data_IF_540306130524
#
_entry.id   IF_540306130524
#
_cell.length_a   1.000
_cell.length_b   1.000
_cell.length_c   1.000
_cell.angle_alpha   90.00
_cell.angle_beta   90.00
_cell.angle_gamma   90.00
#
_symmetry.space_group_name_H-M   'P 1'
#
loop_
_entity.id
_entity.type
_entity.pdbx_description
1 polymer ?
#
# COMPACT_ATOMS: atom_id res chain seq x y z
N UNK A 1 -9.15 -2.44 -22.69
CA UNK A 1 -8.52 -3.89 -22.80
C UNK A 1 -8.31 -4.15 -21.78
N UNK A 2 -8.72 -5.96 -21.48
CA UNK A 2 -9.05 -6.04 -20.51
C UNK A 2 -8.19 -6.93 -19.91
N UNK A 3 -6.95 -6.37 -18.96
CA UNK A 3 -6.13 -7.15 -18.46
C UNK A 3 -6.19 -8.41 -18.05
N UNK A 4 -5.33 -9.56 -18.09
CA UNK A 4 -5.31 -10.84 -17.42
C UNK A 4 -4.74 -10.98 -16.31
N UNK A 5 -5.08 -12.11 -15.48
CA UNK A 5 -4.49 -12.47 -14.15
C UNK A 5 -2.93 -12.16 -13.61
N UNK A 6 -2.50 -12.52 -14.66
CA UNK A 6 -0.88 -12.90 -14.83
C UNK A 6 -0.21 -11.98 -15.09
N UNK A 7 -1.29 -10.47 -15.61
CA UNK A 7 -0.14 -9.38 -15.55
C UNK A 7 -0.78 -8.27 -14.23
N UNK A 8 -1.73 -8.75 -13.74
CA UNK A 8 -2.28 -8.09 -12.18
C UNK A 8 -1.00 -8.42 -11.25
N UNK A 9 -0.59 -9.74 -11.16
CA UNK A 9 0.28 -10.58 -10.14
C UNK A 9 1.85 -9.57 -11.04
N UNK A 10 2.07 -9.08 -11.67
CA UNK A 10 3.39 -8.65 -12.00
C UNK A 10 3.76 -7.06 -11.58
N UNK A 11 2.68 -6.33 -11.62
CA UNK A 11 2.82 -4.58 -11.02
C UNK A 11 3.23 -4.28 -9.50
N UNK A 12 3.84 -3.50 -10.03
CA UNK A 12 4.97 -3.32 -8.96
C UNK A 12 4.00 -2.64 -8.22
N UNK A 13 2.42 -2.48 -8.17
CA UNK A 13 1.64 -1.77 -6.84
C UNK A 13 0.99 -2.89 -6.21
N UNK A 14 1.09 -4.11 -7.03
CA UNK A 14 0.32 -5.43 -6.61
C UNK A 14 0.84 -6.00 -5.95
N UNK A 15 2.15 -6.10 -5.99
CA UNK A 15 3.74 -6.20 -5.20
C UNK A 15 3.78 -5.51 -3.83
N UNK A 16 3.31 -4.21 -4.12
CA UNK A 16 3.75 -3.28 -2.55
C UNK A 16 2.01 -3.78 -2.05
N UNK A 17 1.09 -3.90 -2.03
CA UNK A 17 -0.19 -4.54 -1.78
C UNK A 17 0.23 -5.77 -0.64
N UNK A 18 0.29 -6.80 -1.62
CA UNK A 18 0.73 -8.25 -1.23
C UNK A 18 2.01 -8.33 0.20
N UNK A 19 3.15 -7.48 -0.04
CA UNK A 19 3.95 -7.09 0.90
C UNK A 19 3.20 -6.56 2.15
N UNK A 20 2.65 -5.51 2.03
CA UNK A 20 1.30 -4.52 3.20
C UNK A 20 1.22 -5.71 3.82
N UNK A 21 0.33 -6.58 3.07
CA UNK A 21 -0.84 -7.37 3.78
C UNK A 21 -0.23 -8.52 4.46
N UNK A 22 1.30 -8.67 4.45
CA UNK A 22 2.47 -9.71 4.56
C UNK A 22 2.83 -9.24 6.03
N UNK A 23 3.30 -8.55 5.95
CA UNK A 23 3.53 -7.44 7.05
C UNK A 23 2.93 -7.45 8.05
N UNK A 24 1.69 -6.63 7.93
CA UNK A 24 0.67 -6.29 8.89
C UNK A 24 0.18 -7.76 9.41
N UNK A 25 0.21 -8.44 9.12
CA UNK A 25 0.12 -9.98 9.55
C UNK A 25 1.31 -10.77 10.27
N UNK A 26 2.46 -10.04 9.94
CA UNK A 26 3.74 -10.29 10.37
C UNK A 26 3.66 -10.04 12.29
N UNK A 27 3.37 -11.16 13.01
CA UNK A 27 3.53 -11.04 14.36
C UNK A 27 4.72 -10.01 14.66
N UNK A 28 6.10 -10.85 13.94
CA UNK A 28 7.61 -10.94 14.85
C UNK A 28 8.38 -9.83 13.97
N UNK A 29 8.00 -9.24 12.73
CA UNK A 29 8.21 -8.02 12.13
C UNK A 29 8.37 -6.82 12.74
N UNK A 30 9.37 -6.76 13.84
CA UNK A 30 10.12 -5.24 14.32
C UNK A 30 9.94 -4.40 13.22
N UNK A 31 11.11 -4.80 12.16
CA UNK A 31 11.90 -4.17 11.27
C UNK A 31 10.66 -3.75 10.30
N UNK A 32 10.39 -4.43 9.93
CA UNK A 32 9.41 -4.32 8.50
C UNK A 32 7.89 -3.08 9.54
N UNK A 33 7.65 -3.81 10.66
CA UNK A 33 7.01 -2.15 11.38
C UNK A 33 7.63 -1.31 11.20
N UNK A 34 8.80 -0.87 11.37
CA UNK A 34 9.44 0.08 11.23
C UNK A 34 9.86 0.93 10.27
N UNK A 35 9.56 0.20 9.39
CA UNK A 35 9.70 0.49 8.00
C UNK A 35 8.32 0.87 6.80
N UNK A 36 7.11 0.73 7.96
CA UNK A 36 5.99 0.69 7.29
C UNK A 36 5.39 1.65 7.94
N UNK A 37 5.25 1.97 9.57
CA UNK A 37 5.24 2.80 10.61
C UNK A 37 6.54 3.99 11.00
N UNK A 38 7.55 4.19 9.48
CA UNK A 38 8.33 4.92 9.42
C UNK A 38 8.72 6.27 9.81
N UNK A 39 7.54 6.54 10.35
CA UNK A 39 7.82 7.47 11.61
C UNK A 39 6.42 7.94 12.66
N UNK A 40 6.63 7.81 13.95
CA UNK A 40 4.96 8.19 14.46
C UNK A 40 4.93 9.66 14.91
N UNK A 41 5.36 10.45 14.30
CA UNK A 41 5.65 12.00 14.37
C UNK A 41 5.29 12.55 13.36
N UNK A 42 3.90 13.40 13.47
CA UNK A 42 3.78 14.47 12.79
C UNK A 42 4.53 15.09 12.50
N UNK A 43 5.48 15.26 11.49
CA UNK A 43 6.50 16.05 11.57
C UNK A 43 7.09 16.49 10.05
N UNK A 44 7.39 16.79 9.71
CA UNK A 44 8.12 17.65 8.12
C UNK A 44 8.93 17.28 7.67
N UNK A 45 9.14 16.49 6.66
CA UNK A 45 10.27 15.80 5.91
C UNK A 45 11.39 16.64 5.98
N UNK A 46 11.98 16.20 5.74
CA UNK A 46 13.94 16.92 5.32
C UNK A 46 13.69 17.14 3.92
N UNK A 47 14.02 18.28 3.80
CA UNK A 47 14.46 18.71 1.80
C UNK A 47 14.79 18.04 1.43
N UNK A 48 14.48 17.51 0.14
CA UNK A 48 15.13 16.20 -1.05
C UNK A 48 14.33 14.56 -0.70
N UNK A 49 13.65 14.58 0.31
CA UNK A 49 12.61 13.62 0.15
C UNK A 49 11.44 14.05 -0.14
N UNK A 50 10.20 12.74 -0.61
CA UNK A 50 9.31 12.72 -1.12
C UNK A 50 8.87 13.00 -0.33
N UNK A 51 7.70 14.11 -0.59
CA UNK A 51 6.38 14.67 0.38
C UNK A 51 5.24 13.53 0.85
N UNK A 52 4.91 12.72 -0.38
CA UNK A 52 4.15 11.81 0.22
C UNK A 52 4.47 10.55 0.92
N UNK A 53 3.79 9.53 1.51
CA UNK A 53 4.98 8.23 2.60
C UNK A 53 3.53 7.25 1.64
N UNK A 54 4.32 6.58 1.66
CA UNK A 54 3.22 5.29 1.27
C UNK A 54 2.22 4.50 1.90
N UNK A 55 2.85 5.23 3.18
CA UNK A 55 1.10 4.94 4.30
C UNK A 55 0.09 6.01 3.70
N UNK A 56 0.08 7.27 2.90
CA UNK A 56 -0.48 8.56 2.66
C UNK A 56 -1.19 7.26 1.06
N UNK A 57 -0.27 6.49 0.59
CA UNK A 57 -1.39 6.29 -0.89
C UNK A 57 -2.14 5.52 -0.12
N UNK A 58 -1.69 4.29 1.34
CA UNK A 58 -2.66 2.83 1.78
C UNK A 58 -3.98 3.83 2.60
N UNK A 59 -3.82 4.68 2.74
CA UNK A 59 -4.58 5.61 4.06
C UNK A 59 -5.57 6.65 2.77
N UNK A 60 -4.91 6.71 1.20
CA UNK A 60 -6.10 7.49 0.61
C UNK A 60 -7.02 6.20 -0.46
N UNK A 61 -6.35 4.84 -0.57
CA UNK A 61 -6.97 3.42 -1.11
C UNK A 61 -7.70 2.98 0.01
N UNK A 62 -7.52 3.12 1.06
CA UNK A 62 -8.25 2.23 2.05
C UNK A 62 -8.63 2.82 3.06
N UNK A 63 -8.50 4.05 3.47
CA UNK A 63 -9.24 4.75 4.47
C UNK A 63 -8.00 4.55 5.84
N UNK A 64 -8.29 5.64 6.82
CA UNK A 64 -7.62 5.59 8.03
C UNK A 64 -7.53 4.36 8.55
N UNK A 65 -8.05 3.42 8.21
CA UNK A 65 -8.42 2.00 9.05
C UNK A 65 -7.59 0.95 8.11
N UNK A 66 -6.37 1.26 7.46
CA UNK A 66 -5.83 0.57 6.50
C UNK A 66 -5.19 -0.61 7.13
N UNK A 67 -4.60 -0.47 7.66
CA UNK A 67 -4.13 -1.77 9.05
C UNK A 67 -4.62 -2.86 9.12
N UNK A 68 -5.92 -2.58 10.01
CA UNK A 68 -7.55 -3.38 10.33
C UNK A 68 -7.73 -4.12 8.69
N UNK A 69 -7.75 -3.64 7.85
CA UNK A 69 -8.41 -3.83 6.29
C UNK A 69 -7.32 -4.87 5.62
N UNK A 70 -6.24 -4.84 5.75
CA UNK A 70 -5.00 -5.10 5.19
C UNK A 70 -4.45 -6.59 5.89
N UNK A 71 -5.50 -6.82 7.21
CA UNK A 71 -4.87 -7.76 7.95
C UNK A 71 -5.90 -8.97 7.55
N UNK A 72 -7.08 -8.68 7.39
CA UNK A 72 -8.05 -9.46 7.07
C UNK A 72 -7.94 -9.84 5.36
N UNK A 73 -8.04 -11.06 5.27
CA UNK A 73 -7.32 -11.81 3.73
C UNK A 73 -8.56 -11.14 3.10
N UNK A 74 -9.62 -11.32 3.26
CA UNK A 74 -10.95 -11.12 2.35
C UNK A 74 -11.02 -9.37 1.91
N UNK A 75 -11.35 -8.70 2.55
CA UNK A 75 -11.41 -7.69 2.60
C UNK A 75 -9.58 -6.99 1.86
N UNK A 76 -8.59 -7.53 2.56
CA UNK A 76 -7.38 -7.41 1.53
C UNK A 76 -7.10 -7.76 0.04
N UNK A 77 -7.70 -9.28 -0.32
CA UNK A 77 -7.83 -8.91 -1.41
C UNK A 77 -8.58 -8.07 -2.64
N UNK A 78 -9.89 -7.38 -2.11
CA UNK A 78 -10.61 -6.63 -2.95
C UNK A 78 -9.85 -5.82 -2.91
N UNK A 79 -9.76 -5.19 -2.06
CA UNK A 79 -9.03 -3.83 -1.92
C UNK A 79 -6.82 -3.78 -3.09
N UNK A 80 -6.84 -5.09 -3.13
CA UNK A 80 -5.75 -5.06 -3.92
C UNK A 80 -6.19 -4.83 -4.93
N UNK A 81 -7.33 -5.46 -5.57
CA UNK A 81 -7.60 -4.76 -7.22
C UNK A 81 -7.87 -3.35 -6.99
N UNK A 82 -8.75 -2.93 -6.08
CA UNK A 82 -8.64 -0.92 -6.14
C UNK A 82 -7.72 -0.20 -6.37
N UNK A 83 -6.57 -0.63 -5.36
CA UNK A 83 -5.34 0.15 -5.12
C UNK A 83 -4.73 -0.38 -6.59
N UNK A 84 -4.20 -1.61 -7.08
CA UNK A 84 -4.10 -1.72 -8.87
C UNK A 84 -4.40 -0.51 -9.90
N UNK A 85 -6.24 -0.50 -9.43
CA UNK A 85 -6.85 0.15 -10.14
C UNK A 85 -6.60 1.79 -10.12
N UNK A 86 -6.38 2.31 -8.91
CA UNK A 86 -6.43 4.09 -8.79
C UNK A 86 -5.27 4.30 -9.14
N UNK A 87 -3.92 3.34 -8.53
CA UNK A 87 -2.74 3.84 -8.97
C UNK A 87 -2.10 3.73 -10.42
N UNK A 88 -2.98 3.13 -11.69
CA UNK A 88 -2.65 3.14 -13.10
C UNK A 88 -3.62 4.53 -13.15
N UNK A 89 -4.97 4.79 -12.51
CA UNK A 89 -5.33 5.98 -13.33
C UNK A 89 -4.89 7.32 -12.89
N UNK A 90 -3.93 7.21 -11.04
CA UNK A 90 -2.91 8.16 -10.60
C UNK A 90 -1.49 8.56 -11.83
N UNK A 91 -1.04 7.98 -12.28
CA UNK A 91 -0.25 7.57 -13.22
C UNK A 91 -0.60 8.10 -14.80
N UNK A 92 -1.98 7.90 -14.98
CA UNK A 92 -2.49 8.65 -16.66
C UNK A 92 -2.63 9.94 -16.65
N UNK A 93 -3.01 10.64 -15.51
CA UNK A 93 -3.10 12.04 -15.39
C UNK A 93 -1.92 12.99 -15.64
N UNK A 94 -1.02 12.60 -15.79
CA UNK A 94 0.21 12.91 -15.30
C UNK A 94 1.29 12.59 -17.18
#
# INVERSE_FOLDING_TARGET
>A
MRRTNLEKTASGDYLKWRWTGHMVRGTQEKWSNIVTDWYPREGRRNRGRQSKRWEDELKLTTGPKWRRVARDRVQGKLLEEAFAKRHNELRDIV
#
